data_IF_588845967218
#
_entry.id   IF_588845967218
#
_cell.length_a   1.000
_cell.length_b   1.000
_cell.length_c   1.000
_cell.angle_alpha   90.00
_cell.angle_beta   90.00
_cell.angle_gamma   90.00
#
_symmetry.space_group_name_H-M   'P 1'
#
loop_
_entity.id
_entity.type
_entity.pdbx_description
1 polymer ?
#
# COMPACT_ATOMS: atom_id res chain seq x y z
N UNK A 1 -10.27 -7.14 -28.15
CA UNK A 1 -8.79 -6.27 -28.13
C UNK A 1 -8.29 -6.74 -27.12
N UNK A 2 -6.91 -7.28 -27.80
CA UNK A 2 -6.09 -8.03 -26.50
C UNK A 2 -5.88 -7.39 -25.34
N UNK A 3 -5.77 -7.48 -23.99
CA UNK A 3 -5.84 -7.09 -22.80
C UNK A 3 -4.31 -6.38 -22.81
N UNK A 4 -2.83 -6.96 -23.83
CA UNK A 4 -1.69 -6.39 -24.36
C UNK A 4 -1.80 -5.06 -24.89
N UNK A 5 -2.74 -4.89 -25.74
CA UNK A 5 -3.07 -3.68 -25.75
C UNK A 5 -3.59 -2.66 -24.59
N UNK A 6 -4.70 -2.54 -23.72
CA UNK A 6 -4.70 -1.45 -23.13
C UNK A 6 -3.69 -1.06 -22.08
N UNK A 7 -3.81 0.01 -21.42
CA UNK A 7 -2.62 1.18 -20.73
C UNK A 7 -4.00 1.97 -19.98
N UNK A 8 -3.48 1.75 -18.56
CA UNK A 8 -4.05 2.81 -17.67
C UNK A 8 -3.14 2.89 -16.81
N UNK A 9 -3.49 4.41 -15.99
CA UNK A 9 -2.51 4.74 -14.82
C UNK A 9 -2.23 3.98 -13.63
N UNK A 10 -3.77 3.61 -13.43
CA UNK A 10 -3.77 3.23 -12.27
C UNK A 10 -4.72 2.34 -11.86
N UNK A 11 -4.89 1.15 -10.89
CA UNK A 11 -6.29 0.48 -10.81
C UNK A 11 -6.96 1.13 -9.74
N UNK A 12 -8.65 1.36 -10.02
CA UNK A 12 -9.39 1.83 -9.18
C UNK A 12 -10.25 0.69 -8.17
N UNK A 13 -10.47 1.35 -7.31
CA UNK A 13 -11.86 0.25 -6.28
C UNK A 13 -12.69 -0.52 -7.44
N UNK A 14 -12.87 -1.37 -6.83
CA UNK A 14 -13.59 -2.72 -6.97
C UNK A 14 -15.13 -1.99 -6.58
N UNK A 15 -15.60 -1.68 -5.44
CA UNK A 15 -16.91 -1.15 -4.79
C UNK A 15 -17.17 0.35 -4.73
N UNK A 16 -16.75 1.03 -6.28
CA UNK A 16 -16.93 2.12 -6.22
C UNK A 16 -17.21 2.50 -7.26
N UNK A 17 -18.23 3.72 -7.47
CA UNK A 17 -18.37 4.37 -8.78
C UNK A 17 -17.07 5.24 -9.35
N UNK A 18 -16.34 4.44 -10.46
CA UNK A 18 -14.99 4.76 -10.66
C UNK A 18 -15.03 5.62 -12.68
N UNK A 19 -14.35 6.54 -12.53
CA UNK A 19 -14.02 7.34 -13.84
C UNK A 19 -12.30 7.25 -13.78
N UNK A 20 -11.87 6.98 -15.02
CA UNK A 20 -10.90 6.87 -15.82
C UNK A 20 -10.52 6.85 -17.30
N UNK A 21 -8.90 7.27 -17.47
CA UNK A 21 -8.78 6.96 -18.91
C UNK A 21 -8.05 5.38 -19.18
N UNK A 22 -8.46 4.95 -20.01
CA UNK A 22 -8.17 3.84 -20.75
C UNK A 22 -7.61 4.03 -22.17
N UNK A 23 -5.90 3.72 -22.69
CA UNK A 23 -5.73 3.56 -23.56
C UNK A 23 -5.60 2.18 -23.76
N UNK A 24 -5.84 1.87 -25.85
CA UNK A 24 -5.74 1.16 -26.41
C UNK A 24 -4.46 1.41 -27.36
N UNK A 25 -3.44 0.86 -27.48
CA UNK A 25 -2.63 1.05 -28.50
C UNK A 25 -2.19 0.29 -30.11
N UNK A 26 -1.82 -0.03 -30.82
CA UNK A 26 -1.45 -0.45 -31.64
C UNK A 26 -2.66 -0.24 -32.43
N UNK A 27 -3.59 0.65 -32.80
CA UNK A 27 -4.77 0.55 -33.61
C UNK A 27 -4.22 0.83 -34.97
N UNK A 28 -4.60 -0.53 -35.91
CA UNK A 28 -3.54 -0.60 -37.00
C UNK A 28 -4.42 -0.18 -38.56
N UNK A 29 -5.48 0.27 -37.71
CA UNK A 29 -6.53 1.09 -39.19
C UNK A 29 -7.67 2.49 -38.68
N UNK A 30 -7.80 3.11 -39.46
CA UNK A 30 -9.63 3.98 -39.47
C UNK A 30 -10.29 3.33 -38.61
N UNK A 31 -10.62 2.20 -39.24
CA UNK A 31 -11.76 1.13 -38.86
C UNK A 31 -11.72 0.74 -38.12
N UNK A 32 -10.89 0.05 -36.89
CA UNK A 32 -10.48 0.13 -35.73
C UNK A 32 -10.58 1.22 -35.00
N UNK A 33 -10.30 2.32 -35.12
CA UNK A 33 -10.80 3.56 -34.22
C UNK A 33 -12.06 3.76 -34.58
N UNK A 34 -13.08 3.75 -35.80
CA UNK A 34 -14.18 4.25 -35.71
C UNK A 34 -14.81 2.85 -34.41
N UNK A 35 -14.70 1.46 -35.00
CA UNK A 35 -15.33 0.74 -34.11
C UNK A 35 -15.36 0.91 -32.82
N UNK A 36 -14.09 1.38 -31.71
CA UNK A 36 -14.25 2.20 -30.68
C UNK A 36 -14.79 3.36 -30.18
N UNK A 37 -14.77 4.60 -31.26
CA UNK A 37 -15.16 5.82 -31.49
C UNK A 37 -16.76 5.24 -31.50
N UNK A 38 -17.38 4.33 -31.77
CA UNK A 38 -18.37 4.54 -31.99
C UNK A 38 -19.46 3.58 -30.78
N UNK A 39 -18.63 3.30 -30.16
CA UNK A 39 -19.01 3.69 -28.26
C UNK A 39 -19.21 4.14 -27.62
N UNK A 40 -18.91 5.49 -28.12
CA UNK A 40 -19.16 6.91 -27.11
C UNK A 40 -20.30 7.07 -26.89
N UNK A 41 -20.87 7.24 -26.14
CA UNK A 41 -22.44 7.29 -25.49
C UNK A 41 -22.96 6.23 -24.87
N UNK A 42 -22.40 5.13 -25.31
CA UNK A 42 -22.85 3.70 -25.03
C UNK A 42 -22.85 3.05 -23.33
N UNK A 43 -23.77 2.44 -23.13
CA UNK A 43 -24.10 1.89 -22.05
C UNK A 43 -23.66 0.46 -22.00
N UNK A 44 -22.91 -0.29 -21.18
CA UNK A 44 -23.02 -1.42 -20.90
C UNK A 44 -23.03 -1.59 -19.32
N UNK A 45 -21.89 -2.30 -19.34
CA UNK A 45 -21.52 -2.46 -17.63
C UNK A 45 -20.34 -1.54 -17.16
N UNK A 46 -20.25 -0.59 -18.51
CA UNK A 46 -19.00 0.84 -18.21
C UNK A 46 -19.73 1.47 -19.31
N UNK A 47 -20.10 2.91 -18.88
CA UNK A 47 -20.55 4.02 -19.95
C UNK A 47 -19.06 4.60 -20.43
N UNK A 48 -19.29 4.69 -21.77
CA UNK A 48 -17.79 5.28 -22.64
C UNK A 48 -18.35 6.40 -22.85
N UNK A 49 -17.39 7.28 -22.06
CA UNK A 49 -17.98 9.12 -22.16
C UNK A 49 -17.36 9.85 -22.69
N UNK A 50 -16.20 9.26 -23.10
CA UNK A 50 -15.39 9.87 -24.69
C UNK A 50 -14.60 9.09 -24.84
N UNK A 51 -14.39 9.21 -26.34
CA UNK A 51 -12.72 8.29 -27.04
C UNK A 51 -12.16 9.44 -28.12
N UNK A 52 -11.10 9.55 -27.93
CA UNK A 52 -10.10 10.69 -28.41
C UNK A 52 -8.96 9.78 -28.93
N UNK A 53 -7.99 10.40 -29.98
CA UNK A 53 -6.80 10.03 -30.40
C UNK A 53 -5.65 10.09 -29.09
N UNK A 54 -5.14 9.41 -28.66
CA UNK A 54 -3.73 9.68 -27.88
C UNK A 54 -2.28 9.30 -28.97
N UNK A 55 -1.57 10.40 -28.67
CA UNK A 55 0.48 10.15 -29.09
C UNK A 55 0.84 9.13 -28.07
N UNK A 56 0.82 8.42 -26.76
CA UNK A 56 1.28 7.69 -25.73
C UNK A 56 0.24 6.95 -25.23
N UNK A 57 0.60 5.70 -25.21
CA UNK A 57 0.22 4.49 -24.84
C UNK A 57 0.18 4.68 -22.92
N UNK A 58 -0.61 4.86 -21.60
CA UNK A 58 -0.59 5.22 -21.01
C UNK A 58 0.01 4.17 -19.99
N UNK A 59 0.56 4.31 -18.81
CA UNK A 59 1.35 3.29 -18.48
C UNK A 59 1.09 3.72 -16.94
N UNK A 60 1.12 2.27 -15.72
CA UNK A 60 1.03 2.63 -14.74
C UNK A 60 2.10 3.42 -13.98
N UNK A 61 1.47 4.31 -13.21
CA UNK A 61 2.06 5.35 -12.12
C UNK A 61 1.98 7.12 -13.35
N UNK A 62 1.68 7.05 -13.99
CA UNK A 62 1.38 8.49 -15.13
C UNK A 62 -0.10 8.77 -14.81
N UNK A 63 -0.57 9.26 -13.37
CA UNK A 63 -1.29 9.91 -13.16
C UNK A 63 -1.15 11.27 -12.15
N UNK A 64 -1.53 12.17 -12.52
CA UNK A 64 -1.32 13.21 -11.54
C UNK A 64 -2.09 13.12 -10.27
N UNK A 65 -3.15 12.79 -9.84
CA UNK A 65 -3.68 12.17 -8.57
C UNK A 65 -5.25 11.40 -8.89
N UNK A 66 -5.68 11.47 -7.37
CA UNK A 66 -6.66 10.77 -7.96
C UNK A 66 -7.85 11.47 -6.87
N UNK A 67 -9.47 11.93 -7.33
CA UNK A 67 -10.31 12.56 -7.03
C UNK A 67 -11.01 11.70 -6.45
N UNK A 68 -11.42 12.01 -4.90
CA UNK A 68 -12.62 10.98 -4.01
C UNK A 68 -13.46 12.16 -4.00
N UNK A 69 -15.06 11.46 -4.08
CA UNK A 69 -16.27 11.78 -3.39
C UNK A 69 -16.47 10.84 -3.08
N UNK A 70 -16.57 11.11 -1.32
CA UNK A 70 -16.81 10.41 -0.44
C UNK A 70 -18.32 10.15 -0.19
N UNK A 71 -19.21 9.64 0.24
CA UNK A 71 -20.43 9.88 0.82
C UNK A 71 -20.51 8.82 1.85
N UNK A 72 -20.64 9.60 3.23
CA UNK A 72 -20.80 8.76 4.29
C UNK A 72 -22.18 9.09 5.27
N UNK A 73 -22.58 7.34 5.12
CA UNK A 73 -23.79 7.09 5.38
C UNK A 73 -24.33 7.42 7.33
N UNK A 74 -25.36 6.71 7.66
CA UNK A 74 -25.91 6.39 9.04
C UNK A 74 -24.98 7.19 9.97
N UNK A 75 -25.59 8.62 9.94
CA UNK A 75 -25.46 9.44 10.07
C UNK A 75 -26.11 10.08 11.91
N UNK A 76 -26.28 9.50 12.78
CA UNK A 76 -27.65 10.01 13.77
C UNK A 76 -28.24 11.10 13.90
N UNK A 77 -26.76 12.22 14.23
CA UNK A 77 -27.41 13.71 14.09
C UNK A 77 -26.20 14.55 12.76
N UNK A 78 -27.18 15.08 11.70
CA UNK A 78 -26.25 15.40 10.47
C UNK A 78 -25.99 16.67 11.09
N UNK A 79 -26.69 17.34 11.55
CA UNK A 79 -26.10 18.87 12.24
C UNK A 79 -25.02 18.68 13.21
N UNK A 80 -24.96 18.22 13.83
CA UNK A 80 -23.92 18.04 14.88
C UNK A 80 -22.66 17.83 14.87
N UNK A 81 -22.69 16.63 13.71
CA UNK A 81 -21.81 16.02 12.73
C UNK A 81 -21.33 16.92 11.85
N UNK A 82 -21.80 17.68 11.51
CA UNK A 82 -21.26 18.68 10.45
C UNK A 82 -20.83 19.71 10.71
N UNK A 83 -21.08 20.25 12.32
CA UNK A 83 -20.52 21.11 12.78
C UNK A 83 -18.97 20.75 13.26
N UNK A 84 -18.84 19.44 14.09
CA UNK A 84 -17.95 18.75 14.10
C UNK A 84 -16.82 18.49 12.94
N UNK A 85 -17.38 18.38 11.84
CA UNK A 85 -16.67 18.11 10.55
C UNK A 85 -15.95 19.36 10.00
N UNK A 86 -16.83 20.65 10.32
CA UNK A 86 -16.30 21.70 10.00
C UNK A 86 -15.30 22.25 10.91
N UNK A 87 -15.49 21.91 11.98
CA UNK A 87 -14.60 22.38 13.35
C UNK A 87 -13.32 21.67 12.58
N UNK A 88 -13.48 20.67 12.41
CA UNK A 88 -11.88 19.74 11.98
C UNK A 88 -11.08 20.16 10.60
N UNK A 89 -12.37 20.66 10.21
CA UNK A 89 -11.47 20.83 8.73
C UNK A 89 -11.01 22.67 8.42
N UNK A 90 -11.26 22.93 9.64
CA UNK A 90 -10.80 24.27 10.17
C UNK A 90 -9.08 24.34 10.59
N UNK A 91 -9.09 23.28 11.42
CA UNK A 91 -7.81 23.07 11.91
C UNK A 91 -7.02 21.95 11.15
N UNK A 92 -7.23 21.38 9.82
CA UNK A 92 -6.56 20.99 9.55
C UNK A 92 -6.16 21.84 8.15
N UNK A 93 -6.80 22.53 7.89
CA UNK A 93 -6.48 23.89 6.67
C UNK A 93 -5.21 24.63 7.06
N UNK A 94 -5.04 24.94 8.81
CA UNK A 94 -3.80 25.36 9.57
C UNK A 94 -2.75 24.09 9.61
N UNK A 95 -3.03 23.10 9.89
CA UNK A 95 -2.03 21.84 10.36
C UNK A 95 -1.44 21.29 9.31
N UNK A 96 -2.57 21.04 8.08
CA UNK A 96 -2.51 19.34 7.30
C UNK A 96 -2.67 18.36 7.62
N UNK A 97 -2.35 17.21 7.21
CA UNK A 97 -2.58 16.36 7.62
C UNK A 97 -1.32 15.14 7.40
N UNK A 98 -0.97 14.55 7.95
CA UNK A 98 0.30 13.46 8.19
C UNK A 98 -0.07 12.47 7.18
N UNK A 99 0.69 12.12 6.28
CA UNK A 99 0.86 11.14 5.11
C UNK A 99 1.05 9.89 5.71
N UNK A 100 0.16 9.35 6.24
CA UNK A 100 0.57 7.77 6.83
C UNK A 100 -0.23 6.85 5.53
N UNK A 101 0.29 5.54 6.07
CA UNK A 101 0.25 4.72 5.16
C UNK A 101 -1.22 4.05 5.91
N UNK A 102 -2.35 3.74 5.24
CA UNK A 102 -3.64 3.02 5.66
C UNK A 102 -3.73 2.38 6.27
N UNK A 103 -4.67 1.29 6.66
CA UNK A 103 -4.82 -0.12 6.84
C UNK A 103 -4.80 -0.90 5.72
N UNK A 104 -5.41 -0.63 4.24
CA UNK A 104 -5.38 -1.79 3.58
C UNK A 104 -3.82 -1.97 3.27
N UNK A 105 -2.89 -1.24 3.54
CA UNK A 105 -1.84 -1.53 3.44
C UNK A 105 -1.04 -2.37 3.84
N UNK A 106 -1.68 -3.09 5.11
CA UNK A 106 -0.89 -3.75 6.37
C UNK A 106 -1.77 -5.28 6.00
N UNK A 107 -2.98 -5.01 5.21
CA UNK A 107 -3.91 -6.51 5.02
C UNK A 107 -5.17 -6.47 5.72
N UNK A 108 -6.00 -6.81 5.14
CA UNK A 108 -7.66 -7.41 5.77
C UNK A 108 -7.95 -8.23 5.53
N UNK A 109 -9.28 -9.60 6.43
CA UNK A 109 -9.01 -8.73 7.79
C UNK A 109 -7.80 -8.63 9.02
N UNK A 110 -6.92 -9.59 8.54
CA UNK A 110 -5.35 -9.84 8.91
C UNK A 110 -4.66 -8.18 8.65
N UNK A 111 -4.45 -8.08 10.01
CA UNK A 111 -3.11 -6.51 9.41
C UNK A 111 -1.84 -7.48 10.02
N UNK A 112 -1.21 -8.21 9.09
CA UNK A 112 0.17 -9.37 9.32
C UNK A 112 0.89 -9.07 8.07
N UNK A 113 0.72 -8.14 7.34
CA UNK A 113 1.49 -8.34 5.74
C UNK A 113 2.73 -7.35 6.29
N UNK A 114 2.92 -6.54 7.16
CA UNK A 114 4.31 -6.04 7.93
C UNK A 114 5.04 -7.31 8.51
N UNK A 115 4.29 -7.47 9.37
CA UNK A 115 4.67 -8.83 10.03
C UNK A 115 5.43 -9.87 9.26
N UNK A 116 5.02 -10.51 8.18
CA UNK A 116 5.61 -11.10 7.27
C UNK A 116 6.92 -9.98 6.60
N UNK A 117 7.26 -9.30 6.43
CA UNK A 117 7.52 -8.32 5.64
C UNK A 117 9.19 -8.05 6.64
N UNK A 118 8.59 -7.93 8.19
CA UNK A 118 9.47 -7.24 8.80
C UNK A 118 10.27 -9.07 9.36
N UNK A 119 9.68 -10.07 9.29
CA UNK A 119 10.38 -11.95 9.12
C UNK A 119 11.55 -11.87 7.95
N UNK A 120 10.77 -11.42 6.77
CA UNK A 120 11.53 -11.33 5.45
C UNK A 120 12.98 -10.54 5.73
N UNK A 121 12.87 -9.50 6.10
CA UNK A 121 14.39 -8.25 6.33
C UNK A 121 14.95 -9.35 7.18
N UNK A 122 14.49 -9.56 8.20
CA UNK A 122 15.33 -10.69 9.54
C UNK A 122 15.77 -11.90 8.54
N UNK A 123 15.66 -12.23 7.63
CA UNK A 123 16.09 -13.53 6.84
C UNK A 123 15.40 -15.00 7.85
N UNK A 124 14.28 -14.43 9.04
CA UNK A 124 13.37 -15.73 9.30
C UNK A 124 12.29 -16.10 8.19
N UNK A 125 13.15 -17.10 7.32
CA UNK A 125 11.79 -17.22 6.27
C UNK A 125 10.56 -18.38 6.92
N UNK A 126 11.32 -18.84 7.84
CA UNK A 126 10.55 -19.98 8.34
C UNK A 126 9.24 -19.05 9.20
N UNK A 127 9.55 -18.06 10.37
CA UNK A 127 8.70 -17.13 10.85
C UNK A 127 7.52 -16.43 9.63
N UNK A 128 8.51 -16.16 8.36
CA UNK A 128 7.68 -15.01 7.49
C UNK A 128 6.66 -15.88 6.81
N UNK A 129 6.94 -17.17 6.74
CA UNK A 129 5.99 -18.30 6.32
C UNK A 129 4.80 -18.62 7.44
N UNK A 130 5.05 -19.07 8.14
CA UNK A 130 4.07 -18.89 9.39
C UNK A 130 3.17 -17.80 9.65
N UNK A 131 3.90 -16.56 9.77
CA UNK A 131 3.04 -15.27 9.85
C UNK A 131 2.14 -15.14 9.08
N UNK A 132 2.70 -15.29 7.23
CA UNK A 132 1.22 -15.55 6.65
C UNK A 132 0.35 -16.91 6.32
N UNK A 133 0.94 -18.35 6.68
CA UNK A 133 -0.13 -19.34 6.47
C UNK A 133 -1.42 -19.76 7.57
N UNK A 134 -0.23 -19.34 8.85
CA UNK A 134 -0.67 -19.77 10.15
C UNK A 134 -1.43 -18.44 11.04
N UNK A 135 -1.27 -18.68 12.17
CA UNK A 135 -1.41 -17.25 13.32
C UNK A 135 -3.13 -17.04 12.73
N UNK A 136 -3.60 -17.76 13.57
CA UNK A 136 -5.49 -17.30 13.77
C UNK A 136 -6.34 -16.24 13.85
N UNK A 137 -6.68 -16.02 13.45
CA UNK A 137 -7.60 -14.44 14.42
C UNK A 137 -8.66 -14.24 14.64
N UNK A 138 -9.87 -14.13 15.24
CA UNK A 138 -11.11 -13.87 15.17
C UNK A 138 -11.67 -12.98 14.39
N UNK A 139 -11.07 -12.13 13.35
CA UNK A 139 -12.11 -11.08 12.53
C UNK A 139 -11.96 -11.99 11.05
N UNK A 140 -11.69 -13.28 11.01
CA UNK A 140 -11.54 -14.36 10.24
C UNK A 140 -12.60 -15.08 10.06
N UNK A 141 -13.26 -15.71 8.89
CA UNK A 141 -14.02 -17.41 9.16
C UNK A 141 -13.94 -17.88 9.70
N UNK A 142 -14.49 -19.14 10.49
CA UNK A 142 -13.92 -20.14 11.50
C UNK A 142 -13.61 -21.03 10.83
N UNK A 143 -13.54 -21.41 9.34
CA UNK A 143 -13.12 -22.37 8.78
C UNK A 143 -11.45 -22.12 8.07
N UNK A 144 -11.45 -20.79 7.84
CA UNK A 144 -10.00 -20.37 7.81
C UNK A 144 -9.09 -20.24 8.84
N UNK A 145 -10.10 -19.85 10.38
CA UNK A 145 -9.11 -19.79 11.69
C UNK A 145 -8.86 -21.52 11.81
N UNK A 146 -9.39 -22.21 11.75
CA UNK A 146 -9.28 -23.93 11.63
C UNK A 146 -8.15 -23.94 10.72
N UNK A 147 -7.91 -24.24 9.81
CA UNK A 147 -7.12 -23.75 8.69
C UNK A 147 -5.41 -23.60 8.90
N UNK A 148 -5.53 -22.78 9.34
CA UNK A 148 -4.64 -21.99 9.68
C UNK A 148 -3.55 -22.40 11.73
N UNK A 149 -4.64 -22.47 12.45
CA UNK A 149 -4.67 -23.79 13.38
C UNK A 149 -3.87 -24.79 12.94
N UNK A 150 -5.06 -25.59 12.14
CA UNK A 150 -3.61 -27.45 11.60
C UNK A 150 -2.29 -26.94 10.93
N UNK A 151 -2.15 -25.72 10.38
CA UNK A 151 -0.90 -25.40 9.75
C UNK A 151 0.10 -25.16 11.18
N UNK A 152 -0.43 -24.41 12.44
CA UNK A 152 0.53 -23.92 13.39
C UNK A 152 1.04 -25.17 14.22
N UNK A 153 -0.14 -26.30 14.23
CA UNK A 153 0.14 -27.78 14.87
C UNK A 153 0.84 -28.46 14.20
N UNK A 154 1.22 -27.90 12.91
CA UNK A 154 2.37 -28.82 12.30
C UNK A 154 1.59 -29.98 11.22
N UNK A 155 0.09 -29.60 11.06
CA UNK A 155 -0.92 -30.67 9.95
C UNK A 155 -0.51 -30.29 8.58
N UNK A 156 0.55 -30.29 7.88
CA UNK A 156 -0.05 -29.33 6.27
C UNK A 156 -1.20 -29.77 5.81
N UNK A 157 -0.80 -31.31 5.94
CA UNK A 157 -2.22 -31.83 5.11
C UNK A 157 -3.92 -31.18 5.50
N UNK A 158 -4.16 -31.46 6.24
CA UNK A 158 -5.25 -30.85 7.13
C UNK A 158 -5.61 -29.40 6.97
N UNK A 159 -4.05 -29.02 6.97
CA UNK A 159 -4.11 -27.40 6.82
C UNK A 159 -4.70 -26.89 5.44
N UNK A 160 -4.55 -27.74 4.32
CA UNK A 160 -4.71 -27.47 3.16
C UNK A 160 -5.29 -28.03 2.27
N UNK A 161 -6.78 -29.26 3.42
CA UNK A 161 -7.45 -29.76 3.09
C UNK A 161 -8.69 -28.48 3.52
N UNK A 162 -8.34 -27.86 4.78
CA UNK A 162 -9.69 -26.77 5.51
C UNK A 162 -9.39 -25.61 4.31
N UNK A 163 -8.31 -25.26 4.15
CA UNK A 163 -8.21 -23.75 3.22
C UNK A 163 -9.37 -23.48 2.16
N UNK A 164 -10.26 -22.61 2.96
CA UNK A 164 -11.17 -21.86 1.41
C UNK A 164 -10.45 -21.44 0.10
N UNK A 165 -11.27 -21.65 -0.73
CA UNK A 165 -11.01 -20.96 -2.39
C UNK A 165 -10.58 -19.59 -2.21
N UNK A 166 -10.61 -18.69 -1.32
CA UNK A 166 -9.88 -17.85 -1.24
C UNK A 166 -8.59 -17.50 -0.67
N UNK A 167 -7.79 -18.52 -0.20
CA UNK A 167 -6.64 -19.06 0.87
C UNK A 167 -5.82 -19.36 -0.42
N UNK A 168 -6.00 -19.05 -1.72
CA UNK A 168 -5.25 -19.49 -3.09
C UNK A 168 -3.56 -19.31 -2.80
N UNK A 169 -3.33 -18.45 -2.18
CA UNK A 169 -1.51 -17.92 -2.13
C UNK A 169 -0.97 -19.15 -0.77
N UNK A 170 -1.58 -19.50 0.31
CA UNK A 170 -1.64 -20.14 1.43
C UNK A 170 -1.16 -21.30 0.56
N UNK A 171 -2.43 -21.80 0.31
CA UNK A 171 -2.55 -23.04 -0.86
C UNK A 171 -1.35 -23.44 -1.70
N UNK A 172 -0.71 -22.53 -2.53
CA UNK A 172 0.29 -22.72 -3.23
C UNK A 172 1.62 -23.03 -2.18
N UNK A 173 1.92 -22.33 -1.15
CA UNK A 173 3.00 -22.61 -0.28
C UNK A 173 2.96 -23.78 0.93
N UNK A 174 1.30 -23.91 0.94
CA UNK A 174 1.68 -25.31 1.92
C UNK A 174 1.89 -26.42 1.06
N UNK A 175 1.55 -26.55 -0.25
CA UNK A 175 1.79 -27.47 -1.59
C UNK A 175 3.24 -27.83 -1.21
N UNK A 176 4.33 -26.50 -1.68
CA UNK A 176 5.31 -27.01 -1.75
C UNK A 176 5.72 -27.02 -0.67
N UNK A 177 5.67 -26.77 0.99
CA UNK A 177 5.68 -27.17 2.11
C UNK A 177 5.81 -29.11 1.75
N UNK A 178 4.47 -29.83 1.98
CA UNK A 178 4.51 -30.94 1.99
C UNK A 178 5.33 -31.52 0.71
N UNK A 179 5.11 -31.23 -0.18
CA UNK A 179 6.43 -31.54 -1.42
C UNK A 179 7.89 -32.04 -0.43
N UNK A 180 7.94 -30.70 0.06
CA UNK A 180 9.55 -30.67 0.47
C UNK A 180 9.78 -31.63 1.93
N UNK A 181 8.49 -31.80 2.74
CA UNK A 181 8.50 -32.31 3.56
C UNK A 181 8.36 -33.88 3.41
N UNK A 182 7.83 -34.42 2.34
CA UNK A 182 8.30 -35.82 2.22
C UNK A 182 9.75 -36.35 1.12
N UNK A 183 10.69 -35.05 1.70
CA UNK A 183 12.40 -35.41 1.24
C UNK A 183 12.83 -35.68 2.55
N UNK A 184 12.28 -35.05 3.57
CA UNK A 184 13.06 -34.62 5.09
C UNK A 184 12.59 -33.87 5.86
N UNK A 185 12.87 -33.20 6.80
CA UNK A 185 12.45 -32.03 7.62
C UNK A 185 12.66 -30.69 7.10
N UNK A 186 11.42 -29.99 7.64
CA UNK A 186 11.24 -28.66 6.47
C UNK A 186 12.86 -27.88 7.46
N UNK A 187 13.65 -27.42 6.27
CA UNK A 187 14.89 -26.08 6.17
C UNK A 187 14.64 -25.42 5.84
N UNK A 188 15.19 -24.29 6.26
CA UNK A 188 15.18 -23.03 5.62
C UNK A 188 15.14 -22.74 4.05
N UNK A 189 15.87 -23.97 2.83
CA UNK A 189 15.30 -23.91 1.44
C UNK A 189 14.33 -24.26 1.35
N UNK A 190 13.71 -25.16 2.21
CA UNK A 190 11.96 -25.40 2.38
C UNK A 190 10.94 -24.17 2.39
N UNK A 191 11.27 -23.52 3.15
CA UNK A 191 10.41 -22.10 3.59
C UNK A 191 10.85 -21.34 2.46
N UNK A 192 12.02 -21.18 1.92
CA UNK A 192 12.11 -20.65 0.73
C UNK A 192 11.45 -20.86 -0.39
N UNK A 193 11.61 -22.24 -0.64
CA UNK A 193 10.24 -22.43 -2.30
C UNK A 193 9.15 -22.35 -1.72
N UNK A 194 8.79 -22.54 -0.77
CA UNK A 194 7.06 -21.65 0.27
C UNK A 194 7.22 -20.18 -0.73
N UNK A 195 8.23 -19.47 -0.29
CA UNK A 195 7.51 -18.63 -0.52
C UNK A 195 7.83 -18.06 -2.03
N UNK A 196 8.59 -18.79 -2.74
CA UNK A 196 9.20 -18.54 -4.37
C UNK A 196 8.15 -18.89 -5.20
N UNK A 197 6.78 -19.94 -4.53
CA UNK A 197 5.56 -20.14 -5.30
C UNK A 197 4.55 -18.96 -5.09
N UNK A 198 4.89 -18.04 -3.93
CA UNK A 198 4.59 -16.48 -4.36
C UNK A 198 4.66 -15.74 -5.86
N UNK A 199 4.00 -14.85 -6.49
CA UNK A 199 4.15 -14.17 -7.27
C UNK A 199 5.05 -12.78 -7.07
N UNK A 200 6.17 -12.68 -7.72
CA UNK A 200 6.86 -11.76 -7.20
C UNK A 200 6.64 -10.17 -6.58
N UNK A 201 5.08 -9.71 -7.65
CA UNK A 201 4.71 -8.39 -6.96
C UNK A 201 3.84 -8.95 -5.65
N UNK A 202 3.68 -9.88 -5.42
CA UNK A 202 2.92 -9.97 -3.73
C UNK A 202 4.30 -10.39 -2.54
N UNK A 203 5.58 -11.33 -3.02
CA UNK A 203 6.69 -10.81 -2.11
C UNK A 203 7.40 -9.77 -2.09
N UNK A 204 7.07 -8.96 -2.83
CA UNK A 204 7.65 -7.55 -2.73
C UNK A 204 6.44 -6.58 -1.79
N UNK A 205 5.49 -6.74 -1.88
CA UNK A 205 4.10 -6.33 -1.03
C UNK A 205 4.47 -6.58 0.31
N UNK A 206 4.74 -7.28 0.76
CA UNK A 206 5.21 -7.84 2.29
C UNK A 206 6.36 -6.89 2.79
N UNK A 207 7.64 -6.88 1.55
CA UNK A 207 8.51 -5.77 2.13
C UNK A 207 8.16 -4.14 2.25
N UNK A 208 7.76 -3.94 1.54
CA UNK A 208 6.86 -2.88 1.60
C UNK A 208 6.21 -2.49 2.16
N UNK A 209 5.42 -3.45 2.83
CA UNK A 209 4.63 -2.84 3.68
C UNK A 209 5.29 -2.80 5.18
N UNK A 210 6.11 -3.96 5.44
CA UNK A 210 7.16 -3.32 6.55
C UNK A 210 7.85 -1.78 6.70
N UNK A 211 8.27 -1.42 5.33
CA UNK A 211 8.85 -0.12 5.37
C UNK A 211 7.77 1.09 5.44
N UNK A 212 6.51 0.43 4.74
CA UNK A 212 5.38 1.62 5.55
C UNK A 212 5.19 1.55 6.78
N UNK A 213 5.30 0.73 7.86
CA UNK A 213 4.93 0.62 9.10
C UNK A 213 6.13 1.22 9.47
N UNK A 214 7.23 1.37 9.39
CA UNK A 214 8.39 1.89 9.97
C UNK A 214 8.25 3.52 9.39
N UNK A 215 7.48 3.53 8.51
CA UNK A 215 7.31 5.00 8.13
C UNK A 215 6.17 5.52 8.87
N UNK A 216 5.29 4.81 9.07
CA UNK A 216 4.68 5.63 10.06
C UNK A 216 4.64 5.49 11.39
N UNK A 217 5.52 5.00 11.70
CA UNK A 217 6.39 4.87 13.25
C UNK A 217 6.93 6.33 13.10
N UNK A 218 7.87 6.56 12.49
CA UNK A 218 8.73 7.54 11.91
C UNK A 218 7.90 8.94 11.93
N UNK A 219 6.53 8.38 11.52
CA UNK A 219 5.59 9.82 11.17
C UNK A 219 5.16 10.57 12.89
N UNK A 220 5.03 8.97 13.35
CA UNK A 220 3.69 9.53 14.41
C UNK A 220 5.44 10.12 15.32
N UNK A 221 6.45 10.15 15.83
CA UNK A 221 6.85 10.56 16.18
C UNK A 221 7.49 11.91 15.91
N UNK A 222 7.79 12.13 14.44
CA UNK A 222 7.94 13.49 13.98
C UNK A 222 6.77 14.48 14.10
N UNK A 223 5.35 14.03 14.04
CA UNK A 223 4.25 14.70 14.70
C UNK A 223 4.33 15.14 16.29
N UNK A 224 4.63 14.75 16.77
CA UNK A 224 5.19 15.07 18.25
C UNK A 224 5.81 15.67 18.77
N UNK A 225 6.51 16.08 17.77
CA UNK A 225 7.80 17.29 17.66
C UNK A 225 7.20 18.39 17.19
N UNK A 226 5.76 18.69 16.53
CA UNK A 226 4.78 19.79 15.84
C UNK A 226 4.88 19.39 14.39
N UNK A 227 3.86 19.00 14.37
CA UNK A 227 3.09 18.86 12.85
C UNK A 227 3.61 19.84 12.00
N UNK A 228 3.72 20.87 11.75
CA UNK A 228 3.67 22.23 10.97
C UNK A 228 4.93 23.04 11.41
N UNK A 229 5.88 22.18 12.26
CA UNK A 229 7.19 22.76 12.82
C UNK A 229 8.08 22.35 11.85
N UNK A 230 8.96 23.61 11.60
CA UNK A 230 10.37 23.55 10.96
C UNK A 230 11.42 22.74 12.38
N UNK A 231 11.96 21.64 12.30
CA UNK A 231 12.79 20.99 13.16
C UNK A 231 14.27 20.70 12.44
N UNK A 232 15.46 21.70 13.40
CA UNK A 232 16.30 21.66 12.66
C UNK A 232 17.26 20.01 11.77
N UNK A 233 17.41 20.44 10.76
CA UNK A 233 18.24 18.77 10.31
C UNK A 233 16.82 17.78 9.51
N UNK A 234 15.52 18.70 9.78
CA UNK A 234 14.70 18.46 8.70
C UNK A 234 15.12 18.31 7.42
N UNK A 235 14.25 17.17 6.82
CA UNK A 235 14.79 17.20 5.08
C UNK A 235 13.17 17.38 4.46
N UNK A 236 13.38 18.96 3.66
CA UNK A 236 12.29 19.65 3.34
C UNK A 236 12.20 19.41 1.77
N UNK A 237 11.08 18.69 2.16
CA UNK A 237 10.48 18.88 0.05
C UNK A 237 9.38 19.61 -0.23
N UNK A 238 9.76 20.03 -1.47
CA UNK A 238 8.69 21.58 -2.36
C UNK A 238 7.29 20.27 -3.02
N UNK A 239 6.97 21.17 -3.56
CA UNK A 239 4.83 20.58 -4.27
C UNK A 239 6.10 19.80 -5.52
N UNK A 240 6.83 19.90 -6.01
CA UNK A 240 7.67 19.29 -7.06
C UNK A 240 8.67 18.33 -6.80
N UNK A 241 8.36 17.80 -5.29
CA UNK A 241 8.91 16.31 -4.68
C UNK A 241 10.40 16.83 -4.81
N UNK A 242 11.24 18.22 -4.88
CA UNK A 242 12.47 18.35 -4.32
C UNK A 242 12.98 18.70 -3.07
N UNK A 243 13.98 18.38 -3.21
CA UNK A 243 14.80 18.71 -1.41
C UNK A 243 15.13 20.26 -1.82
N UNK A 244 14.47 21.20 -0.74
CA UNK A 244 14.97 22.24 -0.79
C UNK A 244 15.95 22.16 0.17
N UNK A 245 17.19 23.38 -0.10
CA UNK A 245 17.88 23.62 0.37
C UNK A 245 18.78 25.33 0.52
N UNK A 246 19.75 25.41 1.37
CA UNK A 246 20.03 27.00 1.62
C UNK A 246 19.39 27.86 2.10
N UNK A 247 18.44 27.77 3.37
CA UNK A 247 17.54 28.30 3.32
C UNK A 247 17.52 28.62 5.29
N UNK A 248 17.48 29.58 5.60
CA UNK A 248 17.11 29.85 7.32
C UNK A 248 15.95 29.14 7.95
N UNK A 249 15.98 28.73 9.34
CA UNK A 249 14.60 28.40 9.40
C UNK A 249 13.36 29.26 9.62
N UNK A 250 13.64 30.72 9.58
CA UNK A 250 12.24 31.09 9.10
C UNK A 250 11.88 30.88 7.59
N UNK A 251 12.55 30.98 6.64
CA UNK A 251 12.25 30.89 5.27
C UNK A 251 11.82 29.16 5.34
N UNK A 252 12.26 28.31 6.11
CA UNK A 252 11.44 26.86 5.76
C UNK A 252 10.06 26.95 6.89
N UNK A 253 10.43 27.96 7.35
CA UNK A 253 8.96 27.56 8.42
C UNK A 253 8.06 28.50 7.41
N UNK A 254 8.25 29.39 6.98
CA UNK A 254 7.49 30.37 5.70
C UNK A 254 6.96 29.53 4.73
N UNK A 255 7.90 28.39 3.97
CA UNK A 255 7.22 27.51 2.86
C UNK A 255 6.23 26.41 3.60
N UNK A 256 6.96 25.96 4.85
CA UNK A 256 5.51 24.96 5.89
C UNK A 256 4.68 25.37 5.99
N UNK A 257 4.31 26.73 6.47
CA UNK A 257 2.84 27.36 6.78
C UNK A 257 2.41 28.01 5.52
N UNK A 258 2.59 27.89 4.55
CA UNK A 258 2.12 28.46 3.06
C UNK A 258 1.96 26.76 2.50
N UNK A 259 2.50 25.59 2.88
CA UNK A 259 1.83 24.10 2.43
C UNK A 259 3.16 24.65 0.64
N UNK A 260 3.69 25.17 0.73
CA UNK A 260 4.72 25.50 -0.64
C UNK A 260 5.54 24.36 -0.46
N UNK A 261 6.05 24.11 0.91
CA UNK A 261 7.20 22.58 1.34
C UNK A 261 6.43 21.63 2.21
N UNK A 262 7.16 20.40 2.81
CA UNK A 262 6.58 19.94 3.68
C UNK A 262 8.06 19.16 4.34
N UNK A 263 8.06 18.97 5.82
CA UNK A 263 9.02 17.69 6.57
C UNK A 263 8.91 16.82 6.32
N UNK A 264 9.42 16.01 5.88
CA UNK A 264 9.41 14.04 5.55
C UNK A 264 9.84 13.51 6.37
N UNK A 265 9.49 11.91 6.08
CA UNK A 265 10.14 10.80 7.01
C UNK A 265 10.73 9.72 5.85
N UNK A 266 11.63 9.06 5.90
CA UNK A 266 12.28 8.02 5.74
C UNK A 266 11.20 7.47 4.93
N UNK A 267 11.37 6.35 3.87
CA UNK A 267 10.98 4.95 3.66
C UNK A 267 11.95 4.41 3.52
N UNK A 268 12.84 3.96 4.75
CA UNK A 268 13.72 3.07 5.15
C UNK A 268 14.04 2.06 4.46
N UNK A 269 15.16 2.06 3.64
CA UNK A 269 15.85 1.45 3.01
C UNK A 269 17.35 1.61 2.81
N UNK A 270 18.38 1.09 1.76
CA UNK A 270 19.59 0.97 1.69
C UNK A 270 20.44 2.34 1.18
N UNK A 271 19.46 3.15 0.51
CA UNK A 271 20.07 4.49 -0.20
C UNK A 271 19.18 5.78 0.53
N UNK A 272 18.42 5.69 1.80
CA UNK A 272 17.93 6.74 1.68
C UNK A 272 18.02 7.47 3.08
N UNK A 273 18.48 8.59 2.54
CA UNK A 273 19.16 9.69 3.86
C UNK A 273 18.17 9.93 4.79
N UNK A 274 18.54 9.54 5.98
CA UNK A 274 18.25 10.47 7.26
C UNK A 274 18.40 12.19 7.34
N UNK A 275 17.73 12.76 7.84
CA UNK A 275 17.55 13.88 8.77
C UNK A 275 18.92 14.06 8.88
N UNK A 276 19.17 15.20 9.45
CA UNK A 276 19.86 15.64 11.09
C UNK A 276 19.58 15.72 11.63
N UNK A 277 20.65 16.35 13.31
CA UNK A 277 20.30 16.87 14.10
C UNK A 277 19.26 15.80 14.94
N UNK A 278 18.01 15.76 15.99
CA UNK A 278 17.54 15.11 16.47
C UNK A 278 16.51 14.57 16.08
N UNK A 279 16.13 14.73 14.51
CA UNK A 279 14.91 14.34 13.78
C UNK A 279 15.64 13.23 13.35
N UNK A 280 17.06 13.30 13.24
CA UNK A 280 18.18 12.11 12.35
C UNK A 280 18.00 10.95 13.46
N UNK A 281 18.45 11.39 14.35
CA UNK A 281 18.64 10.42 15.83
C UNK A 281 17.04 10.16 16.01
N UNK A 282 15.76 10.19 15.96
CA UNK A 282 14.88 9.76 16.06
C UNK A 282 14.33 8.72 15.13
N UNK A 283 14.58 9.25 13.87
CA UNK A 283 14.76 8.47 13.00
C UNK A 283 15.62 6.86 12.70
N UNK A 284 16.83 6.70 12.97
CA UNK A 284 17.83 5.94 13.28
C UNK A 284 16.73 5.13 14.74
N UNK A 285 16.50 5.67 15.43
CA UNK A 285 15.68 5.44 17.15
C UNK A 285 14.69 4.12 16.46
N UNK A 286 14.03 4.55 15.23
CA UNK A 286 12.84 3.90 14.73
C UNK A 286 13.89 2.46 14.49
N UNK A 287 14.54 2.07 13.82
CA UNK A 287 14.88 0.90 13.31
C UNK A 287 15.52 0.11 14.46
N UNK A 288 16.11 0.93 15.40
CA UNK A 288 16.43 0.44 16.37
C UNK A 288 15.46 -0.33 17.69
N UNK A 289 14.35 0.09 17.17
CA UNK A 289 13.10 -0.24 18.04
C UNK A 289 12.41 -1.81 17.41
N UNK A 290 13.23 -1.92 16.38
CA UNK A 290 12.54 -3.34 15.72
C UNK A 290 14.07 -4.17 15.03
N UNK A 291 14.96 -4.16 15.55
CA UNK A 291 16.19 -4.73 15.71
C UNK A 291 15.96 -5.87 16.33
#
# INVERSE_FOLDING_TARGET
ISRKRMGFAGMKDKKARTRQWICISNMESEEQFRQVKDLEGTIYKTDFLKVVRGRKKLRMGQLKGNKFQILIRNIDDIEKSAEIANNILKELEVTGVPNYFGWQRFGKPRTNTHLVGEALVQNDLKEAVRRYIGNPTSEEHEENQKARQAYDDGNLEESLELMSKGMRYEKMMVRELIKDAKKGPLDDKAYKNALHALPKPLQRMFVHAYQSYLFNDAVSRRVAMGINRYVEGDIIIDNEERIVRDKTPEEFQNLIDNFEANPTSPLYGTKVPFAGGEVGEMEKSVLNSYN
#
